data_IF_201603390691
#
_entry.id   IF_201603390691
#
_cell.length_a   1.000
_cell.length_b   1.000
_cell.length_c   1.000
_cell.angle_alpha   90.00
_cell.angle_beta   90.00
_cell.angle_gamma   90.00
#
_symmetry.space_group_name_H-M   'P 1'
#
loop_
_entity.id
_entity.type
_entity.pdbx_description
1 polymer ?
#
# COMPACT_ATOMS: atom_id res chain seq x y z
N UNK A 1 14.68 -19.16 15.16
CA UNK A 1 14.30 -18.55 16.49
C UNK A 1 14.06 -16.89 16.01
N UNK A 2 12.48 -16.70 16.92
CA UNK A 2 12.53 -15.22 16.53
C UNK A 2 12.83 -14.68 18.40
N UNK A 3 13.66 -13.94 17.99
CA UNK A 3 13.21 -13.06 19.52
C UNK A 3 12.45 -11.53 19.29
N UNK A 4 11.37 -11.65 20.42
CA UNK A 4 11.12 -10.16 20.25
C UNK A 4 11.37 -9.66 22.14
N UNK A 5 11.34 -8.27 21.87
CA UNK A 5 11.96 -7.37 22.97
C UNK A 5 10.49 -6.44 22.71
N UNK A 6 9.72 -6.07 23.79
CA UNK A 6 8.41 -5.15 23.71
C UNK A 6 9.03 -3.98 25.04
N UNK A 7 9.60 -3.07 24.52
CA UNK A 7 10.25 -1.98 25.59
C UNK A 7 8.98 -1.32 25.55
N UNK A 8 8.91 -0.83 26.92
CA UNK A 8 7.70 -0.10 27.49
C UNK A 8 7.74 1.54 26.69
N UNK A 9 6.88 2.25 26.22
CA UNK A 9 6.59 3.06 25.57
C UNK A 9 7.28 3.22 23.84
N UNK A 10 7.05 1.93 23.53
CA UNK A 10 7.44 1.76 22.18
C UNK A 10 6.86 2.16 21.15
N UNK A 11 5.37 2.65 21.56
CA UNK A 11 4.18 3.02 20.75
C UNK A 11 3.56 3.61 21.40
N UNK A 12 2.35 4.58 20.79
CA UNK A 12 1.52 5.22 21.20
C UNK A 12 0.48 4.29 21.26
N UNK A 13 0.16 3.43 20.44
CA UNK A 13 -1.35 2.16 19.74
C UNK A 13 -1.12 1.43 20.24
N UNK A 14 -2.11 1.03 21.03
CA UNK A 14 -2.01 -1.12 21.14
C UNK A 14 -0.58 -1.30 21.66
N UNK A 15 0.73 -1.45 22.12
CA UNK A 15 1.75 -1.98 21.83
C UNK A 15 0.91 -3.32 22.42
N UNK A 16 1.40 -4.33 21.66
CA UNK A 16 1.09 -6.00 21.75
C UNK A 16 2.37 -6.33 21.90
N UNK A 17 2.79 -7.22 23.33
CA UNK A 17 4.13 -8.50 23.12
C UNK A 17 3.96 -9.85 22.30
N UNK A 18 4.46 -10.23 21.47
CA UNK A 18 4.60 -11.97 20.81
C UNK A 18 4.62 -11.63 19.71
N UNK A 19 4.45 -12.49 18.90
CA UNK A 19 3.87 -12.79 17.31
C UNK A 19 2.76 -12.94 17.30
N UNK A 20 1.74 -11.65 16.70
CA UNK A 20 0.69 -11.51 16.85
C UNK A 20 -0.05 -11.26 15.21
N UNK A 21 1.04 -11.68 14.10
CA UNK A 21 0.51 -11.52 12.54
C UNK A 21 1.27 -13.32 12.18
N UNK A 22 1.05 -13.42 11.37
CA UNK A 22 1.23 -15.09 10.59
C UNK A 22 2.56 -15.23 10.11
N UNK A 23 3.41 -15.68 10.49
CA UNK A 23 4.34 -16.45 10.02
C UNK A 23 4.86 -17.24 9.20
N UNK A 24 5.04 -17.10 8.10
CA UNK A 24 5.76 -17.82 7.08
C UNK A 24 7.31 -18.54 6.59
N UNK A 25 7.19 -19.79 6.41
CA UNK A 25 8.19 -19.82 5.78
C UNK A 25 8.22 -20.61 4.36
N UNK A 26 9.01 -20.58 3.75
CA UNK A 26 8.90 -20.66 2.07
C UNK A 26 9.69 -21.08 1.60
N UNK A 27 9.76 -22.36 1.28
CA UNK A 27 11.10 -23.28 0.74
C UNK A 27 11.16 -23.33 -0.76
N UNK A 28 12.62 -22.87 -1.05
CA UNK A 28 12.18 -22.74 -3.06
C UNK A 28 13.52 -23.86 -3.43
N UNK A 29 13.42 -23.81 -4.49
CA UNK A 29 15.06 -24.49 -5.25
C UNK A 29 15.82 -23.20 -5.50
N UNK A 30 17.14 -23.85 -5.91
CA UNK A 30 17.72 -22.98 -6.34
C UNK A 30 17.22 -21.28 -7.11
N UNK A 31 16.76 -21.76 -7.95
CA UNK A 31 16.16 -21.45 -9.06
C UNK A 31 14.96 -20.97 -8.87
N UNK A 32 14.36 -19.84 -8.64
CA UNK A 32 12.96 -19.10 -7.86
C UNK A 32 12.91 -18.07 -8.26
N UNK A 33 11.09 -17.39 -8.29
CA UNK A 33 10.60 -16.44 -8.29
C UNK A 33 11.06 -15.89 -6.29
N UNK A 34 11.80 -14.99 -6.01
CA UNK A 34 11.99 -14.28 -4.97
C UNK A 34 10.43 -13.65 -4.25
N UNK A 35 10.36 -13.68 -2.85
CA UNK A 35 9.07 -13.06 -2.30
C UNK A 35 8.70 -11.63 -2.97
N UNK A 36 7.65 -11.25 -3.06
CA UNK A 36 7.03 -10.61 -4.01
C UNK A 36 8.00 -10.01 -4.96
N UNK A 37 8.60 -10.64 -6.13
CA UNK A 37 9.45 -10.79 -6.86
C UNK A 37 8.88 -10.17 -8.11
N UNK A 38 7.42 -10.65 -8.21
CA UNK A 38 6.49 -10.14 -9.25
C UNK A 38 6.13 -8.60 -9.39
N UNK A 39 6.10 -8.16 -10.03
CA UNK A 39 5.18 -6.47 -9.77
C UNK A 39 4.16 -6.13 -11.10
N UNK A 40 2.98 -6.18 -11.09
CA UNK A 40 2.06 -6.09 -11.83
C UNK A 40 0.90 -4.33 -11.91
N UNK A 41 1.45 -4.28 -13.42
CA UNK A 41 1.02 -2.61 -13.51
C UNK A 41 -0.27 -2.55 -14.55
N UNK A 42 -1.02 -1.65 -14.69
CA UNK A 42 -2.12 -1.27 -15.41
C UNK A 42 -2.02 0.22 -16.09
N UNK A 43 -0.67 0.28 -17.19
CA UNK A 43 -0.84 1.55 -17.68
C UNK A 43 -1.64 1.92 -18.46
N UNK A 44 -3.27 1.06 -18.72
CA UNK A 44 -3.79 1.77 -19.30
C UNK A 44 -5.19 1.01 -19.58
N UNK A 45 -5.89 1.43 -18.37
CA UNK A 45 -7.31 0.99 -18.01
C UNK A 45 -8.33 1.65 -18.53
N UNK A 46 -9.37 0.81 -20.06
CA UNK A 46 -10.04 1.33 -20.38
C UNK A 46 -11.34 0.37 -20.04
N UNK A 47 -12.51 1.02 -20.31
CA UNK A 47 -13.62 -0.40 -20.80
C UNK A 47 -13.76 -0.93 -21.73
N UNK A 48 -12.98 -0.49 -22.52
CA UNK A 48 -12.25 -1.25 -24.49
C UNK A 48 -10.95 -2.27 -24.00
N UNK A 49 -10.06 -1.83 -23.09
CA UNK A 49 -9.00 -2.69 -23.03
C UNK A 49 -7.87 -2.27 -21.83
N UNK A 50 -7.36 -3.29 -21.61
CA UNK A 50 -6.33 -2.70 -20.65
C UNK A 50 -5.56 -3.30 -21.36
N UNK A 51 -4.02 -2.69 -20.61
CA UNK A 51 -2.36 -3.02 -20.95
C UNK A 51 -2.20 -3.47 -19.53
N UNK A 52 -1.88 -4.87 -19.28
CA UNK A 52 -1.12 -5.36 -18.34
C UNK A 52 0.56 -5.49 -18.59
N UNK A 53 1.29 -4.81 -17.46
CA UNK A 53 2.34 -5.22 -17.53
C UNK A 53 3.24 -5.92 -16.30
N UNK A 54 3.46 -6.98 -16.18
CA UNK A 54 4.12 -8.29 -15.01
C UNK A 54 5.54 -8.07 -15.49
N UNK A 55 6.59 -7.21 -14.12
CA UNK A 55 7.52 -7.68 -14.31
C UNK A 55 8.44 -8.44 -13.27
N UNK A 56 8.84 -9.87 -13.49
CA UNK A 56 9.05 -11.00 -12.64
C UNK A 56 10.36 -10.92 -12.60
N UNK A 57 10.98 -10.89 -11.19
CA UNK A 57 12.25 -11.06 -10.34
C UNK A 57 12.73 -11.92 -10.62
N UNK A 58 13.66 -12.87 -11.17
CA UNK A 58 14.52 -14.43 -11.19
C UNK A 58 15.79 -14.48 -10.35
N UNK A 59 15.75 -15.29 -9.06
CA UNK A 59 17.08 -15.99 -8.55
C UNK A 59 17.70 -17.22 -9.23
N UNK A 60 18.38 -16.78 -9.81
CA UNK A 60 19.45 -18.02 -10.09
C UNK A 60 20.52 -18.32 -9.52
N UNK A 61 21.13 -19.72 -9.06
CA UNK A 61 22.48 -19.74 -8.46
C UNK A 61 23.70 -18.97 -9.50
N UNK A 62 24.84 -18.81 -8.80
CA UNK A 62 25.94 -18.84 -9.21
C UNK A 62 25.75 -19.53 -10.18
N UNK A 63 26.54 -19.32 -11.23
CA UNK A 63 27.02 -20.37 -12.16
C UNK A 63 26.12 -20.74 -13.15
N UNK A 64 24.59 -20.84 -12.79
CA UNK A 64 23.37 -21.48 -13.73
C UNK A 64 23.64 -20.86 -15.24
N UNK A 65 23.24 -21.23 -15.70
CA UNK A 65 23.08 -21.38 -17.57
C UNK A 65 21.70 -20.75 -17.74
N UNK A 66 21.63 -19.42 -17.50
CA UNK A 66 20.12 -18.87 -18.04
C UNK A 66 19.67 -19.27 -19.04
N UNK A 67 20.58 -19.31 -20.30
CA UNK A 67 19.83 -20.00 -21.35
C UNK A 67 19.28 -21.30 -21.26
N UNK A 68 19.21 -21.88 -19.67
CA UNK A 68 18.27 -23.29 -20.07
C UNK A 68 16.65 -23.21 -19.25
N UNK A 69 16.59 -21.59 -19.03
CA UNK A 69 15.57 -20.78 -18.00
C UNK A 69 14.61 -20.19 -19.19
N UNK A 70 13.39 -20.36 -18.71
CA UNK A 70 12.21 -19.69 -18.88
C UNK A 70 11.35 -19.23 -18.50
N UNK A 71 10.20 -18.12 -18.47
CA UNK A 71 9.15 -17.95 -17.61
C UNK A 71 8.16 -17.75 -18.46
N UNK A 72 7.14 -18.24 -17.98
CA UNK A 72 5.68 -18.76 -18.85
C UNK A 72 4.88 -17.96 -17.86
N UNK A 73 4.30 -16.58 -18.36
CA UNK A 73 3.06 -15.77 -17.26
C UNK A 73 1.36 -15.92 -18.07
N UNK A 74 0.82 -16.85 -17.23
CA UNK A 74 -0.69 -16.61 -17.89
C UNK A 74 -1.76 -15.68 -17.13
N UNK A 75 -2.52 -15.19 -17.47
CA UNK A 75 -3.18 -14.20 -17.04
C UNK A 75 -4.82 -14.74 -16.71
N UNK A 76 -5.45 -14.90 -16.07
CA UNK A 76 -6.55 -14.80 -15.67
C UNK A 76 -8.13 -13.93 -15.28
N UNK A 77 -8.61 -14.26 -15.53
CA UNK A 77 -9.83 -13.49 -15.63
C UNK A 77 -10.68 -13.74 -13.87
N UNK A 78 -11.58 -13.12 -13.30
CA UNK A 78 -11.93 -12.84 -12.25
C UNK A 78 -13.05 -13.96 -11.84
N UNK A 79 -13.02 -15.13 -13.28
CA UNK A 79 -13.88 -16.53 -13.20
C UNK A 79 -13.05 -17.41 -12.98
N UNK A 80 -11.72 -17.39 -12.77
CA UNK A 80 -11.02 -18.16 -13.22
C UNK A 80 -10.67 -18.93 -14.57
N UNK A 81 -10.70 -18.03 -15.66
CA UNK A 81 -10.64 -18.40 -17.03
C UNK A 81 -9.51 -17.67 -17.40
N UNK A 82 -8.86 -18.81 -18.19
CA UNK A 82 -7.42 -18.18 -18.70
C UNK A 82 -7.42 -17.21 -20.10
N UNK A 83 -7.04 -16.07 -19.92
CA UNK A 83 -7.17 -14.66 -21.24
C UNK A 83 -6.28 -14.65 -22.01
N UNK A 84 -4.54 -15.27 -21.50
CA UNK A 84 -3.81 -15.12 -22.38
C UNK A 84 -2.15 -15.44 -21.73
N UNK A 85 -1.29 -16.26 -22.08
CA UNK A 85 -0.21 -16.25 -21.75
C UNK A 85 0.48 -15.99 -22.50
N UNK A 86 2.38 -15.89 -22.36
CA UNK A 86 3.64 -15.53 -23.10
C UNK A 86 4.36 -16.58 -22.45
N UNK A 87 5.48 -16.90 -22.56
CA UNK A 87 6.56 -17.13 -22.39
C UNK A 87 7.96 -16.43 -23.13
N UNK A 88 8.66 -16.38 -22.53
CA UNK A 88 10.23 -15.84 -22.33
C UNK A 88 11.15 -16.79 -22.41
N UNK A 89 12.10 -16.59 -23.09
CA UNK A 89 13.10 -17.37 -22.11
C UNK A 89 14.52 -16.39 -21.66
N UNK A 90 14.98 -16.88 -20.69
CA UNK A 90 15.99 -15.70 -19.71
C UNK A 90 16.81 -15.36 -20.94
N UNK A 91 17.18 -16.08 -21.41
CA UNK A 91 18.56 -15.93 -22.21
C UNK A 91 18.14 -14.34 -23.38
N UNK A 92 16.76 -14.11 -23.26
CA UNK A 92 16.62 -12.48 -23.81
C UNK A 92 16.78 -11.41 -22.89
N UNK A 93 16.35 -11.72 -21.74
CA UNK A 93 16.86 -10.87 -20.39
C UNK A 93 18.00 -9.98 -20.67
N UNK A 94 18.05 -8.85 -20.58
CA UNK A 94 19.03 -7.85 -20.21
C UNK A 94 19.78 -7.77 -18.79
N UNK A 95 20.34 -8.44 -18.40
CA UNK A 95 21.03 -8.91 -17.32
C UNK A 95 20.97 -8.04 -15.79
N UNK A 96 20.84 -6.08 -16.28
CA UNK A 96 21.10 -5.73 -15.15
C UNK A 96 20.11 -5.85 -13.88
N UNK A 97 18.90 -5.95 -13.58
CA UNK A 97 18.42 -6.73 -12.44
C UNK A 97 17.50 -7.56 -12.46
N UNK A 98 17.83 -8.37 -13.05
CA UNK A 98 17.81 -10.11 -12.65
C UNK A 98 16.31 -10.28 -12.99
N UNK A 99 15.41 -9.09 -13.51
CA UNK A 99 13.93 -9.36 -14.00
C UNK A 99 13.67 -9.19 -15.42
N UNK A 100 12.62 -9.53 -15.82
CA UNK A 100 11.56 -9.61 -17.14
C UNK A 100 10.60 -8.72 -17.00
N UNK A 101 9.89 -8.35 -18.27
CA UNK A 101 8.94 -7.72 -18.21
C UNK A 101 7.99 -8.24 -19.55
N UNK A 102 7.03 -8.86 -19.08
CA UNK A 102 5.89 -9.04 -20.12
C UNK A 102 4.45 -8.28 -20.45
N UNK A 103 4.26 -7.76 -21.61
CA UNK A 103 2.91 -7.06 -21.22
C UNK A 103 1.84 -7.90 -21.97
N UNK A 104 0.70 -7.93 -21.44
CA UNK A 104 -0.67 -8.66 -21.96
C UNK A 104 -1.57 -7.42 -22.56
N UNK A 105 -2.31 -7.88 -23.34
CA UNK A 105 -3.35 -6.77 -23.68
C UNK A 105 -5.00 -7.80 -23.34
N UNK A 106 -5.43 -6.99 -22.55
CA UNK A 106 -6.67 -8.04 -22.10
C UNK A 106 -7.94 -7.24 -22.82
N UNK A 107 -9.13 -7.30 -23.33
CA UNK A 107 -9.89 -6.69 -24.23
C UNK A 107 -11.20 -6.71 -23.26
N UNK A 108 -11.75 -5.52 -23.04
CA UNK A 108 -13.15 -5.53 -22.36
C UNK A 108 -12.91 -6.12 -20.97
N UNK A 109 -12.27 -5.41 -20.09
CA UNK A 109 -11.74 -5.94 -18.77
C UNK A 109 -12.62 -5.44 -17.81
N UNK A 110 -13.14 -6.22 -16.47
CA UNK A 110 -14.31 -5.48 -15.58
C UNK A 110 -12.89 -4.51 -15.02
N UNK A 111 -12.98 -3.39 -14.63
CA UNK A 111 -12.12 -2.99 -13.66
C UNK A 111 -12.42 -2.78 -12.48
N UNK A 112 -11.34 -3.13 -11.41
CA UNK A 112 -11.30 -2.64 -10.41
C UNK A 112 -12.35 -1.47 -9.53
N UNK A 113 -13.16 -1.25 -8.61
CA UNK A 113 -13.62 -0.70 -7.99
C UNK A 113 -14.50 -1.35 -6.38
N UNK A 114 -14.35 0.01 -5.94
CA UNK A 114 -14.80 -0.16 -4.72
C UNK A 114 -16.28 -1.58 -4.44
N UNK A 115 -17.06 -0.90 -5.86
CA UNK A 115 -18.67 -1.86 -5.92
C UNK A 115 -18.28 -3.01 -7.14
N UNK A 116 -17.21 -2.99 -7.86
CA UNK A 116 -16.70 -4.23 -8.43
C UNK A 116 -15.48 -4.69 -8.74
N UNK A 117 -15.31 -5.15 -7.02
CA UNK A 117 -13.89 -5.95 -7.08
C UNK A 117 -13.89 -6.65 -7.67
N UNK A 118 -13.11 -6.69 -8.83
CA UNK A 118 -13.08 -7.61 -9.79
C UNK A 118 -11.26 -8.17 -9.95
N UNK A 119 -11.11 -9.50 -9.19
CA UNK A 119 -9.83 -9.45 -9.12
C UNK A 119 -9.38 -10.68 -9.73
N UNK A 120 -8.04 -10.28 -11.35
CA UNK A 120 -7.39 -11.43 -11.74
C UNK A 120 -6.53 -12.04 -11.13
N UNK A 121 -5.44 -12.84 -11.83
CA UNK A 121 -4.28 -13.48 -11.13
C UNK A 121 -3.32 -13.45 -12.06
N UNK A 122 -1.97 -13.13 -12.05
CA UNK A 122 -0.77 -13.42 -13.11
C UNK A 122 -0.38 -14.72 -12.41
N UNK A 123 -0.59 -15.96 -13.12
CA UNK A 123 0.33 -17.15 -12.41
C UNK A 123 2.05 -16.92 -13.91
N UNK A 124 2.60 -17.07 -12.48
CA UNK A 124 4.29 -16.93 -13.23
C UNK A 124 4.68 -18.36 -12.68
N UNK A 125 5.45 -18.72 -14.20
CA UNK A 125 5.76 -20.40 -14.27
C UNK A 125 7.39 -19.96 -14.47
N UNK A 126 7.95 -20.66 -13.93
CA UNK A 126 10.08 -20.89 -14.10
C UNK A 126 10.24 -22.35 -14.66
N UNK A 127 10.47 -22.49 -15.56
CA UNK A 127 11.31 -23.71 -15.73
C UNK A 127 12.22 -23.87 -15.87
N UNK A 128 13.10 -25.14 -16.11
CA UNK A 128 14.31 -25.41 -16.57
C UNK A 128 14.03 -26.44 -18.01
N UNK A 129 14.49 -25.94 -19.10
CA UNK A 129 13.95 -26.78 -20.07
C UNK A 129 12.29 -27.15 -20.20
N UNK A 130 12.12 -28.59 -20.02
CA UNK A 130 10.52 -28.88 -19.50
C UNK A 130 10.48 -29.16 -18.43
N UNK A 131 11.18 -28.45 -17.39
CA UNK A 131 11.07 -29.12 -15.81
C UNK A 131 10.52 -27.75 -15.20
N UNK A 132 9.16 -28.01 -14.64
CA UNK A 132 8.64 -26.96 -13.71
C UNK A 132 9.80 -26.50 -12.26
N UNK A 133 10.21 -25.70 -12.08
CA UNK A 133 11.15 -25.31 -11.01
C UNK A 133 10.24 -24.43 -9.98
N UNK A 134 9.44 -23.41 -10.36
CA UNK A 134 8.86 -22.56 -9.19
C UNK A 134 7.60 -21.91 -9.63
N UNK A 135 6.25 -21.79 -8.81
CA UNK A 135 4.93 -21.01 -9.38
C UNK A 135 4.85 -19.96 -8.44
N UNK A 136 4.50 -18.59 -9.02
CA UNK A 136 4.27 -17.76 -7.88
C UNK A 136 3.23 -17.07 -8.90
N UNK A 137 1.85 -17.12 -8.11
CA UNK A 137 0.74 -16.27 -8.13
C UNK A 137 0.39 -14.93 -7.71
N UNK A 138 0.13 -14.33 -8.46
CA UNK A 138 0.28 -12.76 -7.91
C UNK A 138 -1.50 -12.14 -8.12
N UNK A 139 -2.29 -12.08 -7.51
CA UNK A 139 -3.35 -11.65 -7.56
C UNK A 139 -3.39 -9.98 -7.43
N UNK A 140 -4.15 -9.24 -8.78
CA UNK A 140 -4.11 -7.87 -8.91
C UNK A 140 -5.33 -7.54 -9.64
N UNK A 141 -5.76 -6.20 -9.66
CA UNK A 141 -6.93 -5.86 -10.41
C UNK A 141 -6.35 -4.55 -11.08
N UNK A 142 -7.22 -4.57 -11.96
CA UNK A 142 -7.44 -3.79 -13.81
C UNK A 142 -7.71 -2.57 -12.72
N UNK A 143 -7.51 -1.30 -13.10
CA UNK A 143 -7.64 -0.21 -12.43
C UNK A 143 -6.80 0.68 -12.84
N UNK A 144 -7.59 2.71 -13.39
CA UNK A 144 -6.52 3.74 -13.48
C UNK A 144 -6.82 4.50 -12.10
N UNK A 145 -5.56 5.36 -11.64
CA UNK A 145 -5.63 5.93 -10.54
C UNK A 145 -5.04 7.63 -11.20
N UNK A 146 -6.28 8.54 -11.05
CA UNK A 146 -5.46 9.99 -11.06
C UNK A 146 -5.56 10.91 -10.13
N UNK A 147 -4.46 11.51 -10.27
CA UNK A 147 -4.60 12.77 -9.42
C UNK A 147 -4.62 14.10 -9.96
N UNK A 148 -5.69 15.09 -9.71
CA UNK A 148 -6.03 16.00 -11.21
C UNK A 148 -5.56 17.39 -9.87
N UNK A 149 -4.92 18.15 -10.18
CA UNK A 149 -4.97 19.42 -9.95
C UNK A 149 -6.30 20.17 -10.20
N UNK A 150 -6.62 20.72 -8.91
CA UNK A 150 -8.06 21.64 -8.77
C UNK A 150 -9.18 20.74 -8.98
N UNK A 151 -9.17 18.81 -9.57
CA UNK A 151 -10.20 18.19 -9.52
C UNK A 151 -10.44 17.19 -8.85
N UNK A 152 -9.31 17.11 -7.89
CA UNK A 152 -9.15 15.76 -6.62
C UNK A 152 -9.10 14.31 -7.24
N UNK A 153 -9.61 13.19 -6.43
CA UNK A 153 -8.95 12.12 -7.49
C UNK A 153 -9.66 11.56 -8.04
N UNK A 154 -9.59 10.62 -8.62
CA UNK A 154 -10.03 9.52 -9.93
C UNK A 154 -9.58 8.39 -9.48
N UNK A 155 -10.95 7.67 -9.77
CA UNK A 155 -10.25 6.01 -10.19
C UNK A 155 -11.29 5.56 -11.51
N UNK A 156 -10.58 5.13 -12.05
CA UNK A 156 -11.57 4.82 -13.71
C UNK A 156 -11.88 5.44 -14.21
N UNK A 157 -11.09 7.24 -13.89
CA UNK A 157 -11.92 8.17 -15.18
C UNK A 157 -13.35 8.83 -14.22
N UNK A 158 -13.21 8.15 -13.22
CA UNK A 158 -14.59 9.00 -12.65
C UNK A 158 -14.19 9.60 -11.04
N UNK A 159 -14.67 11.04 -11.26
CA UNK A 159 -14.25 11.80 -9.80
C UNK A 159 -14.34 10.49 -8.51
N UNK A 160 -14.33 10.61 -7.92
CA UNK A 160 -13.90 9.82 -6.45
C UNK A 160 -13.83 10.53 -4.95
N UNK A 161 -15.12 11.07 -4.10
CA UNK A 161 -14.19 11.10 -2.92
C UNK A 161 -14.02 10.10 -1.90
N UNK A 162 -13.71 10.56 -0.98
CA UNK A 162 -13.04 9.34 -0.06
C UNK A 162 -14.00 9.90 0.94
N UNK A 163 -14.98 8.99 1.60
CA UNK A 163 -15.72 8.58 2.50
C UNK A 163 -14.74 7.16 3.60
N UNK A 164 -14.36 7.54 4.65
CA UNK A 164 -13.30 7.13 4.80
C UNK A 164 -13.31 7.59 6.80
N UNK A 165 -12.33 6.23 7.17
CA UNK A 165 -11.92 6.26 8.68
C UNK A 165 -10.58 6.07 8.38
N UNK A 166 -9.85 6.42 9.76
CA UNK A 166 -8.89 5.97 10.07
C UNK A 166 -8.86 4.65 11.07
N UNK A 167 -8.66 3.25 11.22
CA UNK A 167 -8.24 2.21 11.41
C UNK A 167 -7.01 2.26 11.97
N UNK A 168 -6.87 2.14 13.43
CA UNK A 168 -5.88 1.37 14.19
C UNK A 168 -6.02 -0.32 14.02
N UNK A 169 -4.77 -1.03 14.01
CA UNK A 169 -4.51 -2.60 13.87
C UNK A 169 -5.34 -3.12 15.38
N UNK A 170 -6.64 -2.43 15.59
CA UNK A 170 -7.22 -3.07 16.71
C UNK A 170 -8.70 -3.27 16.22
N UNK A 171 -8.74 -4.76 16.81
CA UNK A 171 -10.33 -5.73 16.69
C UNK A 171 -10.71 -5.69 18.18
N UNK A 172 -11.24 -4.73 18.95
CA UNK A 172 -12.07 -4.82 20.00
C UNK A 172 -10.90 -5.69 20.92
N UNK A 173 -11.77 -6.35 21.21
CA UNK A 173 -11.80 -7.37 22.38
C UNK A 173 -10.47 -8.47 22.30
N UNK A 174 -10.02 -8.73 20.49
CA UNK A 174 -9.16 -9.41 20.08
C UNK A 174 -8.14 -8.76 20.21
N UNK A 175 -7.73 -7.83 20.66
CA UNK A 175 -6.21 -6.48 20.81
C UNK A 175 -5.97 -6.95 19.14
N UNK A 176 -4.96 -6.68 19.01
CA UNK A 176 -3.77 -6.66 17.94
C UNK A 176 -4.12 -8.14 17.25
N UNK A 177 -4.02 -9.03 17.90
CA UNK A 177 -4.72 -10.49 17.27
C UNK A 177 -4.95 -10.42 15.88
N UNK A 178 -4.33 -10.98 14.80
CA UNK A 178 -4.91 -10.96 13.47
C UNK A 178 -6.17 -12.07 13.44
N UNK A 179 -7.46 -11.95 12.59
CA UNK A 179 -8.31 -12.63 12.65
C UNK A 179 -9.33 -12.22 11.36
N UNK A 180 -9.33 -12.90 10.29
CA UNK A 180 -9.63 -13.01 9.12
C UNK A 180 -11.17 -12.16 9.09
N UNK A 181 -12.06 -13.44 9.96
CA UNK A 181 -13.22 -12.70 10.06
C UNK A 181 -13.69 -11.71 10.82
N UNK A 182 -13.34 -11.21 11.53
CA UNK A 182 -13.51 -9.98 12.61
C UNK A 182 -12.63 -8.95 11.74
N UNK A 183 -11.57 -9.39 11.07
CA UNK A 183 -11.44 -7.83 10.01
C UNK A 183 -12.68 -7.71 8.83
N UNK A 184 -12.87 -8.95 8.32
CA UNK A 184 -13.95 -8.92 7.19
C UNK A 184 -15.24 -8.25 7.68
N UNK A 185 -15.30 -8.47 9.16
CA UNK A 185 -16.95 -8.05 9.82
C UNK A 185 -17.18 -6.56 9.92
N UNK A 186 -15.68 -6.08 10.24
CA UNK A 186 -15.16 -4.44 10.36
C UNK A 186 -15.27 -3.82 9.31
N UNK A 187 -15.19 -4.52 8.09
CA UNK A 187 -14.96 -3.35 6.58
C UNK A 187 -16.36 -3.76 6.14
N UNK A 188 -17.12 -4.89 6.44
CA UNK A 188 -18.77 -4.86 6.06
C UNK A 188 -19.96 -4.03 6.64
N UNK A 189 -19.44 -3.86 8.29
CA UNK A 189 -19.51 -2.64 9.13
C UNK A 189 -19.23 -1.62 8.18
N UNK A 190 -18.43 -1.05 7.73
CA UNK A 190 -17.67 0.51 7.41
C UNK A 190 -18.14 0.46 6.00
N UNK A 191 -18.77 -0.42 4.81
CA UNK A 191 -18.89 -0.76 4.02
C UNK A 191 -20.91 -0.39 4.17
N UNK A 192 -21.44 -0.87 5.35
CA UNK A 192 -22.99 -0.50 5.15
C UNK A 192 -23.37 0.91 6.02
N UNK A 193 -22.17 1.48 6.79
CA UNK A 193 -21.86 2.42 6.75
C UNK A 193 -21.65 4.01 5.59
N UNK A 194 -21.26 3.58 4.51
CA UNK A 194 -21.39 4.35 3.51
C UNK A 194 -20.16 4.51 3.14
N UNK A 195 -18.85 3.37 3.61
CA UNK A 195 -17.51 3.90 3.75
C UNK A 195 -17.07 3.67 2.50
N UNK A 196 -16.44 3.91 1.68
CA UNK A 196 -15.59 3.26 0.31
C UNK A 196 -13.70 3.48 0.82
N UNK A 197 -13.59 3.94 1.79
CA UNK A 197 -11.69 3.79 2.24
C UNK A 197 -11.64 3.65 3.60
N UNK A 198 -10.35 3.28 3.97
CA UNK A 198 -9.70 3.21 5.13
C UNK A 198 -7.88 3.73 5.35
N UNK A 199 -7.64 4.47 5.92
CA UNK A 199 -6.82 5.13 6.42
C UNK A 199 -5.70 3.28 7.43
N UNK A 200 -5.19 3.02 7.03
CA UNK A 200 -4.07 2.19 7.94
C UNK A 200 -3.61 2.86 9.40
N UNK A 201 -3.81 3.47 10.28
CA UNK A 201 -3.39 4.58 11.13
C UNK A 201 -2.68 3.61 12.27
N UNK A 202 -1.00 3.87 12.44
CA UNK A 202 0.01 4.46 11.60
C UNK A 202 0.78 3.90 11.54
N UNK A 203 0.87 2.67 10.93
CA UNK A 203 2.29 1.47 10.47
C UNK A 203 1.40 0.95 9.35
N UNK A 204 2.05 -0.27 9.34
CA UNK A 204 2.07 -1.07 7.98
C UNK A 204 0.58 -1.99 8.63
N UNK A 205 -0.47 -2.22 7.71
CA UNK A 205 -1.29 -2.96 7.99
C UNK A 205 -1.15 -4.66 8.11
N UNK A 206 -1.76 -5.36 8.48
CA UNK A 206 -2.09 -7.24 8.32
C UNK A 206 -2.00 -7.28 6.67
N UNK A 207 -0.98 -7.92 6.29
CA UNK A 207 -2.01 -8.68 4.67
C UNK A 207 -3.22 -9.12 4.58
N UNK A 208 -4.13 -9.63 5.67
CA UNK A 208 -5.20 -9.95 5.77
C UNK A 208 -6.07 -9.26 5.61
N UNK A 209 -5.79 -7.91 6.07
CA UNK A 209 -6.80 -6.29 6.12
C UNK A 209 -6.42 -6.18 4.49
N UNK A 210 -5.78 -5.92 3.72
CA UNK A 210 -5.33 -5.69 2.74
C UNK A 210 -5.95 -6.67 1.37
N UNK A 211 -5.78 -8.07 1.44
CA UNK A 211 -6.21 -8.99 0.85
C UNK A 211 -8.49 -8.96 1.12
N UNK A 212 -8.87 -8.53 2.46
CA UNK A 212 -9.64 -8.73 2.54
C UNK A 212 -10.38 -7.38 1.68
N UNK A 213 -9.94 -5.97 1.40
CA UNK A 213 -10.00 -4.94 1.32
C UNK A 213 -10.46 -5.04 -0.49
N UNK A 214 -9.23 -5.63 -1.33
CA UNK A 214 -9.00 -5.68 -2.41
C UNK A 214 -10.46 -7.36 -2.55
N UNK A 215 -10.97 -7.59 -2.14
CA UNK A 215 -11.88 -8.72 -2.42
C UNK A 215 -13.13 -8.06 -1.95
N UNK A 216 -13.25 -7.14 -1.17
CA UNK A 216 -14.49 -6.70 -0.74
C UNK A 216 -14.76 -5.15 -0.85
N UNK A 217 -13.96 -4.72 -1.82
CA UNK A 217 -14.02 -3.34 -2.47
C UNK A 217 -14.04 -2.25 -1.48
N UNK A 218 -12.83 -2.10 -0.65
CA UNK A 218 -12.79 -1.31 0.15
C UNK A 218 -11.11 -0.48 -0.16
N UNK A 219 -11.41 1.34 -0.67
CA UNK A 219 -10.03 1.83 -0.89
C UNK A 219 -8.79 1.94 0.65
N UNK A 220 -7.88 1.80 0.20
CA UNK A 220 -6.75 2.07 1.21
C UNK A 220 -5.71 3.10 0.87
N UNK A 221 -5.31 4.04 1.78
CA UNK A 221 -4.18 4.61 2.12
C UNK A 221 -3.43 3.92 3.57
N UNK A 222 -2.25 3.08 2.43
CA UNK A 222 -1.24 2.46 3.65
C UNK A 222 -0.31 3.32 3.95
N UNK A 223 -0.22 2.83 5.43
CA UNK A 223 0.60 4.13 6.31
C UNK A 223 1.47 3.33 6.51
N UNK A 224 2.94 3.77 6.70
CA UNK A 224 4.01 3.38 7.35
C UNK A 224 4.29 3.59 8.45
N UNK A 225 4.86 5.11 8.73
CA UNK A 225 5.10 5.49 10.50
C UNK A 225 4.64 6.31 10.85
N UNK A 226 4.31 6.32 12.11
CA UNK A 226 4.09 7.50 13.19
C UNK A 226 4.82 8.02 13.59
N UNK A 227 6.01 8.24 13.96
CA UNK A 227 7.31 8.90 13.73
C UNK A 227 8.05 8.20 12.98
N UNK A 228 9.06 9.43 12.89
CA UNK A 228 10.22 9.44 12.13
C UNK A 228 11.44 9.70 12.89
N UNK A 229 12.63 10.13 13.16
CA UNK A 229 13.77 10.55 13.60
C UNK A 229 13.98 11.12 14.38
N UNK A 230 12.48 11.85 15.47
CA UNK A 230 12.18 12.52 16.13
C UNK A 230 10.65 12.40 17.14
N UNK A 231 11.44 11.82 18.47
CA UNK A 231 10.60 10.89 19.00
C UNK A 231 9.44 11.47 19.32
N UNK A 232 8.21 10.36 18.83
CA UNK A 232 6.88 10.78 20.20
C UNK A 232 6.90 9.62 20.98
N UNK A 233 7.66 8.55 21.11
CA UNK A 233 7.69 7.53 22.09
C UNK A 233 9.24 7.50 22.60
N UNK A 234 9.73 7.13 24.04
CA UNK A 234 10.68 7.28 24.31
C UNK A 234 11.50 5.91 23.74
N UNK A 235 11.39 4.88 23.48
CA UNK A 235 11.94 3.64 22.80
C UNK A 235 11.04 3.31 21.62
N UNK A 236 10.49 4.58 20.87
CA UNK A 236 9.95 4.23 19.17
C UNK A 236 10.81 3.98 18.62
N UNK A 237 10.31 4.42 17.23
CA UNK A 237 10.99 4.07 15.85
C UNK A 237 11.80 5.16 15.69
N UNK A 238 11.93 6.24 15.58
CA UNK A 238 13.22 7.26 16.09
C UNK A 238 14.61 6.34 16.25
N UNK A 239 14.75 5.67 17.49
CA UNK A 239 15.64 4.75 17.63
C UNK A 239 16.37 3.99 16.64
N UNK A 240 15.84 3.86 15.54
CA UNK A 240 15.95 3.06 14.13
C UNK A 240 16.05 3.41 13.26
N UNK A 241 15.16 4.56 12.89
CA UNK A 241 14.94 5.34 11.41
C UNK A 241 15.71 5.38 10.86
N UNK A 242 17.17 5.91 10.97
CA UNK A 242 17.98 6.55 9.90
C UNK A 242 18.83 4.99 9.30
N UNK A 243 18.87 3.73 9.65
CA UNK A 243 19.07 2.38 9.54
C UNK A 243 18.07 1.62 9.02
N UNK A 244 16.80 2.10 8.96
CA UNK A 244 15.55 1.35 8.41
C UNK A 244 14.32 1.60 7.56
N UNK A 245 14.45 2.93 7.84
CA UNK A 245 13.49 3.90 7.37
C UNK A 245 13.06 3.27 5.33
N UNK A 246 14.22 3.25 4.70
CA UNK A 246 14.28 3.03 3.59
C UNK A 246 14.03 1.38 3.79
N UNK A 247 14.43 0.35 4.16
CA UNK A 247 14.42 -0.85 4.35
C UNK A 247 12.87 -1.70 4.44
N UNK A 248 12.13 -0.56 5.45
CA UNK A 248 10.68 -0.95 5.75
C UNK A 248 10.13 -0.21 5.05
N UNK A 249 10.19 1.10 4.48
CA UNK A 249 9.42 1.58 3.41
C UNK A 249 9.04 0.45 1.94
N UNK A 250 10.53 0.16 1.53
CA UNK A 250 10.59 -0.41 0.23
C UNK A 250 9.91 -1.57 0.64
N UNK A 251 9.94 -2.60 2.05
CA UNK A 251 9.33 -3.79 1.85
C UNK A 251 8.15 -3.54 1.91
N UNK A 252 7.37 -2.98 2.93
CA UNK A 252 5.69 -2.65 2.42
C UNK A 252 5.30 -1.83 1.49
N UNK A 253 6.23 -1.07 0.41
CA UNK A 253 5.71 -1.05 -1.20
C UNK A 253 5.65 -2.46 -2.01
N UNK A 254 6.56 -3.51 -1.82
CA UNK A 254 6.95 -4.21 -2.50
C UNK A 254 5.87 -5.12 -1.54
N UNK A 255 5.30 -5.22 -0.69
CA UNK A 255 4.17 -6.08 -0.63
C UNK A 255 2.61 -5.65 -1.03
N UNK A 256 2.54 -4.85 -0.73
CA UNK A 256 1.00 -4.10 -1.13
C UNK A 256 1.55 -3.77 -3.07
N UNK A 257 2.33 -3.39 -3.52
CA UNK A 257 2.61 -2.57 -4.62
C UNK A 257 1.49 -3.37 -6.11
N UNK A 258 0.84 -4.55 -5.56
CA UNK A 258 -0.05 -5.40 -6.28
C UNK A 258 -1.30 -5.38 -6.43
N UNK A 259 -1.88 -5.23 -5.17
CA UNK A 259 -2.89 -4.97 -4.03
C UNK A 259 -4.10 -3.70 -4.63
N UNK A 260 -4.93 -3.91 -5.45
CA UNK A 260 -6.02 -2.90 -6.36
C UNK A 260 -6.41 -1.91 -5.39
N UNK A 261 -6.99 -2.91 -3.96
CA UNK A 261 -7.55 -1.68 -2.78
C UNK A 261 -6.29 -0.85 -2.69
N UNK A 262 -5.03 -0.38 -2.43
CA UNK A 262 -4.12 0.60 -2.39
C UNK A 262 -4.05 1.42 -3.12
N UNK A 263 -4.35 2.99 -3.19
CA UNK A 263 -4.87 3.55 -3.89
C UNK A 263 -4.04 5.10 -3.37
N UNK A 264 -3.13 4.77 -2.68
CA UNK A 264 -1.83 5.81 -1.79
C UNK A 264 -1.19 5.05 -0.83
N UNK A 265 0.32 5.99 -0.73
CA UNK A 265 0.98 5.50 0.37
C UNK A 265 1.13 6.59 1.47
N UNK A 266 0.97 6.40 2.61
CA UNK A 266 1.12 7.22 3.43
C UNK A 266 2.66 7.29 4.12
N UNK A 267 3.35 8.15 4.06
CA UNK A 267 4.79 8.07 4.48
C UNK A 267 4.86 8.19 6.57
N UNK A 268 3.76 9.31 6.47
CA UNK A 268 4.38 9.68 8.15
C UNK A 268 2.65 10.38 8.83
N UNK A 269 2.67 10.19 9.88
CA UNK A 269 1.70 10.79 10.83
C UNK A 269 2.08 12.01 12.15
N UNK A 270 1.35 12.96 11.92
CA UNK A 270 1.96 14.34 12.66
C UNK A 270 2.90 14.21 13.84
N UNK A 271 3.98 14.02 12.51
CA UNK A 271 5.56 13.78 12.77
C UNK A 271 6.42 15.05 13.18
N UNK A 272 7.11 15.59 14.59
CA UNK A 272 7.65 16.49 15.06
C UNK A 272 8.13 17.18 14.03
N UNK A 273 8.92 16.46 13.13
CA UNK A 273 9.58 17.31 12.08
C UNK A 273 8.95 18.35 11.09
N UNK A 274 7.48 18.09 11.47
CA UNK A 274 7.22 19.38 10.45
C UNK A 274 7.24 21.00 11.10
N UNK A 275 7.55 20.84 12.51
CA UNK A 275 8.26 22.23 12.82
C UNK A 275 8.96 22.70 12.27
N UNK A 276 9.61 21.96 11.68
CA UNK A 276 11.45 22.38 11.02
C UNK A 276 12.06 21.87 9.88
N UNK A 277 13.01 22.48 9.03
CA UNK A 277 13.18 22.16 7.92
C UNK A 277 13.43 20.63 7.74
N UNK A 278 14.01 20.07 8.61
CA UNK A 278 14.11 18.64 8.39
C UNK A 278 12.76 17.50 7.56
N UNK A 279 11.37 18.24 7.87
CA UNK A 279 10.78 17.61 7.81
C UNK A 279 10.55 17.66 6.20
N UNK A 280 10.80 19.10 5.39
CA UNK A 280 10.54 18.93 3.79
C UNK A 280 11.57 17.70 3.19
N UNK A 281 12.60 17.98 4.05
CA UNK A 281 13.85 17.06 3.15
C UNK A 281 13.17 15.38 3.60
N UNK A 282 12.97 15.13 4.81
CA UNK A 282 12.54 13.74 5.00
C UNK A 282 11.83 13.64 3.99
N UNK A 283 10.26 14.09 4.18
CA UNK A 283 8.68 13.79 3.02
C UNK A 283 9.40 13.82 2.04
N UNK A 284 10.72 14.60 1.39
CA UNK A 284 11.06 14.12 -0.45
C UNK A 284 11.64 13.07 -0.42
N UNK A 285 12.60 12.88 0.74
CA UNK A 285 13.36 11.66 0.60
C UNK A 285 12.26 10.07 0.64
N UNK A 286 11.38 9.93 1.68
CA UNK A 286 10.38 8.97 1.66
C UNK A 286 9.63 9.11 0.34
N UNK A 287 8.89 10.15 0.13
CA UNK A 287 8.27 9.89 -1.56
C UNK A 287 9.21 9.16 -2.42
N UNK A 288 10.58 10.09 -2.71
CA UNK A 288 11.25 9.43 -3.48
C UNK A 288 11.57 7.73 -3.70
N UNK A 289 11.32 6.99 -2.62
CA UNK A 289 11.27 5.77 -2.23
C UNK A 289 10.48 4.96 -2.91
N UNK A 290 8.81 5.71 -2.26
CA UNK A 290 7.59 5.02 -2.94
C UNK A 290 7.68 5.39 -4.22
N UNK A 291 7.87 6.20 -4.96
CA UNK A 291 8.01 6.64 -6.72
C UNK A 291 8.54 5.64 -7.37
N UNK A 292 10.25 5.41 -6.66
CA UNK A 292 11.06 4.41 -7.02
C UNK A 292 10.59 3.17 -6.79
N UNK A 293 9.86 2.44 -6.04
CA UNK A 293 9.41 1.43 -6.09
C UNK A 293 7.92 1.06 -6.79
N UNK A 294 6.94 1.96 -6.69
CA UNK A 294 6.05 2.45 -7.30
C UNK A 294 5.37 3.58 -7.53
N UNK A 295 5.59 3.67 -9.04
CA UNK A 295 5.39 5.43 -9.62
C UNK A 295 3.73 5.23 -9.96
N UNK A 296 2.94 4.41 -9.33
CA UNK A 296 1.70 3.98 -10.03
C UNK A 296 0.78 4.60 -9.47
N UNK A 297 1.23 5.46 -7.34
CA UNK A 297 0.47 5.73 -6.85
C UNK A 297 1.04 6.89 -5.97
N UNK A 298 -0.06 7.91 -5.48
CA UNK A 298 0.27 9.49 -5.17
C UNK A 298 0.77 9.08 -3.93
N UNK A 299 1.78 9.89 -3.03
CA UNK A 299 2.13 9.57 -1.65
C UNK A 299 1.65 11.07 -1.08
N UNK A 300 1.48 10.93 -0.09
CA UNK A 300 0.70 12.04 1.35
C UNK A 300 1.69 11.34 2.69
N UNK A 301 1.15 12.63 3.65
CA UNK A 301 1.22 12.09 4.93
C UNK A 301 0.27 12.82 5.86
N UNK A 302 -0.24 12.43 7.24
CA UNK A 302 -0.94 13.16 7.86
C UNK A 302 -0.12 14.09 8.64
N UNK A 303 -0.45 15.73 8.41
CA UNK A 303 -0.24 16.33 9.08
C UNK A 303 -1.39 17.55 9.56
N UNK A 304 -1.03 17.44 11.38
CA UNK A 304 -1.70 18.12 12.49
C UNK A 304 -1.35 19.87 12.38
N UNK A 305 0.22 20.46 11.31
CA UNK A 305 0.25 21.58 11.75
C UNK A 305 0.38 22.42 9.91
N UNK A 306 -0.64 22.36 9.69
CA UNK A 306 -0.74 22.86 8.04
C UNK A 306 -0.45 24.14 7.66
N UNK A 307 -0.12 25.14 8.93
CA UNK A 307 0.63 26.75 8.40
C UNK A 307 1.74 26.59 8.28
N UNK A 308 2.53 25.64 9.31
CA UNK A 308 3.90 25.70 9.56
C UNK A 308 4.83 24.15 7.63
N UNK A 309 3.61 23.35 8.09
CA UNK A 309 4.13 22.15 7.21
C UNK A 309 4.01 23.55 5.45
N UNK A 310 3.05 24.33 5.15
CA UNK A 310 3.18 24.94 4.09
C UNK A 310 4.04 26.08 4.00
N UNK A 311 4.25 26.13 5.52
CA UNK A 311 5.20 27.70 5.35
C UNK A 311 6.75 27.43 5.48
N UNK A 312 7.29 26.06 5.49
CA UNK A 312 8.69 25.37 5.33
C UNK A 312 8.47 24.91 4.27
N UNK A 313 7.43 24.28 3.44
CA UNK A 313 7.22 23.92 1.99
C UNK A 313 7.20 22.01 2.14
N UNK A 314 7.15 21.17 3.39
CA UNK A 314 7.06 19.70 4.07
C UNK A 314 5.77 19.93 3.13
N UNK A 315 4.22 20.28 3.09
CA UNK A 315 3.48 19.90 2.68
C UNK A 315 3.42 20.47 1.25
N UNK A 316 4.16 21.10 0.27
CA UNK A 316 4.34 21.21 -1.30
C UNK A 316 5.19 20.48 -1.81
N UNK A 317 6.06 19.12 -1.29
CA UNK A 317 6.90 18.37 -1.51
C UNK A 317 6.28 17.40 -1.85
N UNK A 318 5.14 16.85 -1.43
CA UNK A 318 3.77 16.08 -1.83
C UNK A 318 2.95 15.89 -2.63
N UNK A 319 3.07 14.85 -3.14
CA UNK A 319 1.82 14.24 -4.32
C UNK A 319 0.59 15.34 -3.83
N UNK A 320 0.08 14.74 -2.59
CA UNK A 320 -1.19 14.82 -2.19
C UNK A 320 -0.88 15.92 -0.46
N UNK A 321 -1.23 16.97 -0.29
CA UNK A 321 -1.13 17.48 1.12
C UNK A 321 -2.22 17.04 1.87
N UNK A 322 -1.95 15.89 3.08
CA UNK A 322 -2.60 15.59 3.91
C UNK A 322 -3.15 16.26 5.27
N UNK A 323 -4.27 16.94 5.64
CA UNK A 323 -4.07 17.47 7.12
C UNK A 323 -5.06 16.65 7.64
N UNK A 324 -4.39 16.67 9.13
CA UNK A 324 -5.17 16.22 9.97
C UNK A 324 -5.67 17.32 11.08
N UNK A 325 -7.09 17.71 10.78
CA UNK A 325 -7.90 18.17 11.74
C UNK A 325 -7.86 19.53 11.02
N UNK A 326 -8.65 20.57 11.42
CA UNK A 326 -8.40 22.09 11.27
C UNK A 326 -8.92 22.46 10.03
N UNK A 327 -10.01 22.18 9.37
CA UNK A 327 -11.12 22.20 8.08
C UNK A 327 -10.69 23.43 7.85
N UNK A 328 -10.90 24.26 8.96
CA UNK A 328 -11.01 26.05 8.58
C UNK A 328 -9.77 26.43 7.56
N UNK A 329 -8.48 25.85 8.01
CA UNK A 329 -7.42 25.96 6.98
C UNK A 329 -7.38 25.59 5.65
N UNK A 330 -8.45 24.71 5.41
CA UNK A 330 -8.21 24.17 4.37
C UNK A 330 -7.79 25.46 3.01
N UNK A 331 -8.87 25.93 2.91
CA UNK A 331 -9.13 27.17 1.81
C UNK A 331 -7.79 28.00 1.34
N UNK A 332 -7.46 28.30 2.44
CA UNK A 332 -6.30 29.38 2.87
C UNK A 332 -4.84 28.55 2.60
N UNK A 333 -4.64 27.26 2.90
CA UNK A 333 -3.17 27.06 2.52
C UNK A 333 -3.63 26.14 1.13
N UNK A 334 -4.96 25.55 0.55
CA UNK A 334 -4.96 25.29 -0.56
C UNK A 334 -4.15 26.44 -2.08
N UNK A 335 -4.69 27.60 -1.51
CA UNK A 335 -4.15 28.78 -2.23
C UNK A 335 -2.65 28.93 -2.60
N UNK A 336 -2.36 28.13 -1.49
CA UNK A 336 -0.56 28.41 -1.12
C UNK A 336 0.31 27.25 -1.55
N UNK A 337 -0.75 26.15 -2.14
CA UNK A 337 0.22 25.03 -2.10
C UNK A 337 0.16 24.78 -3.91
N UNK A 338 1.26 24.28 -4.63
CA UNK A 338 1.74 24.23 -6.03
C UNK A 338 0.90 23.29 -6.36
N UNK A 339 0.68 22.10 -6.15
CA UNK A 339 0.05 21.06 -6.95
C UNK A 339 -1.55 21.01 -6.81
N UNK A 340 -2.22 22.01 -5.73
CA UNK A 340 -3.90 22.37 -5.60
C UNK A 340 -4.43 21.24 -5.43
N UNK A 341 -3.93 20.09 -4.17
CA UNK A 341 -4.94 19.46 -3.52
C UNK A 341 -4.34 19.14 -2.45
N UNK A 342 -5.51 18.77 -1.47
CA UNK A 342 -5.46 18.62 -0.50
C UNK A 342 -6.50 17.82 0.21
N UNK A 343 -6.10 16.56 1.41
CA UNK A 343 -6.92 15.88 1.51
C UNK A 343 -6.84 15.45 3.28
N UNK A 344 -8.06 15.70 3.65
CA UNK A 344 -8.45 15.89 5.16
C UNK A 344 -7.94 13.73 5.34
N UNK A 345 -7.17 13.45 5.78
CA UNK A 345 -5.89 12.29 6.34
C UNK A 345 -6.86 12.38 7.69
N UNK A 346 -7.22 13.06 8.56
CA UNK A 346 -8.23 12.77 9.69
C UNK A 346 -8.89 14.42 9.92
N UNK A 347 -10.34 13.98 9.56
CA UNK A 347 -10.88 14.95 9.98
C UNK A 347 -11.58 15.32 11.22
N UNK A 348 -11.90 14.20 11.78
CA UNK A 348 -12.31 14.38 13.27
C UNK A 348 -12.00 13.03 13.75
N UNK A 349 -11.61 13.15 15.23
CA UNK A 349 -11.74 12.34 16.27
C UNK A 349 -12.55 11.55 16.85
N UNK A 350 -12.54 10.08 16.75
CA UNK A 350 -13.97 9.71 17.52
C UNK A 350 -13.42 8.98 18.69
N UNK A 351 -13.69 9.65 19.92
CA UNK A 351 -13.35 8.94 21.31
C UNK A 351 -13.82 8.13 21.93
N UNK A 352 -14.85 7.37 21.59
CA UNK A 352 -15.77 6.91 22.22
C UNK A 352 -16.24 5.73 20.77
N UNK A 353 -15.57 4.01 21.03
CA UNK A 353 -16.35 3.05 20.21
C UNK A 353 -18.05 2.28 20.35
N UNK A 354 -18.49 2.81 21.81
CA UNK A 354 -19.43 2.89 22.35
C UNK A 354 -20.32 4.08 22.82
N UNK A 355 -21.58 3.94 22.84
CA UNK A 355 -22.26 4.98 23.12
C UNK A 355 -22.34 5.01 24.91
N UNK A 356 -22.73 5.99 25.40
CA UNK A 356 -23.26 6.18 27.02
C UNK A 356 -24.29 5.57 27.25
N UNK A 357 -24.72 4.52 27.92
CA UNK A 357 -26.19 4.20 27.65
C UNK A 357 -27.22 4.70 29.30
N UNK A 358 -26.36 5.64 29.61
CA UNK A 358 -26.92 6.44 31.03
C UNK A 358 -27.55 7.73 30.59
N UNK A 359 -28.44 7.76 31.23
CA UNK A 359 -29.13 9.24 30.99
C UNK A 359 -29.60 9.88 31.80
N UNK A 360 -29.34 11.32 32.20
CA UNK A 360 -28.71 11.87 30.89
C UNK A 360 -27.49 11.70 31.15
N UNK A 361 -27.04 12.27 29.91
CA UNK A 361 -25.40 12.48 29.67
C UNK A 361 -25.15 13.35 30.46
N UNK A 362 -23.52 13.25 31.66
CA UNK A 362 -23.45 14.39 31.97
C UNK A 362 -21.95 14.36 31.62
#
# INVERSE_FOLDING_TARGET
AVRLENLPESSRWYPGAGLYRNVHVIVTENAHIPVWGTYVTTPTATKEFAKVNVRTQIVLLEGADAGKYSVKTSVWNPNGQKLTEQTIPLSQIKYNDNSLSQEFIIQTPTLWSPDMPALYSAETRLYEGDQLKDIYTTPFGIRSIEIIPNKGFFLNGEKTVFKGVCNHHDLGPLGAAVNDAAIRRQIRILKDMGCNAIRTSHNMPAPELVRACDEMGMMLMVESFDEWNKAKCANGYNLIFDEWVEKDLVNLVHHYRNNPSVVMWCVGNEVPNQWDESGCKISKFLQDICHREDPTRPVTQGMDAPDAVVNNNMAAVMDVAGFNYRPFRYQVNYKKLPQQIILGSETASTVSSRGVYKFPVE
#
